data_IF_642181514581
#
_entry.id   IF_642181514581
#
_cell.length_a   1.000
_cell.length_b   1.000
_cell.length_c   1.000
_cell.angle_alpha   90.00
_cell.angle_beta   90.00
_cell.angle_gamma   90.00
#
_symmetry.space_group_name_H-M   'P 1'
#
loop_
_entity.id
_entity.type
_entity.pdbx_description
1 polymer ?
#
# COMPACT_ATOMS: atom_id res chain seq x y z
N UNK A 1 13.12 -3.31 18.81
CA UNK A 1 13.12 -2.59 17.49
C UNK A 1 11.44 -3.41 17.24
N UNK A 2 10.47 -2.89 17.26
CA UNK A 2 9.42 -3.54 17.13
C UNK A 2 9.17 -3.41 15.63
N UNK A 3 8.80 -4.86 14.90
CA UNK A 3 8.66 -5.12 13.37
C UNK A 3 7.11 -5.03 13.39
N UNK A 4 6.83 -4.52 12.17
CA UNK A 4 5.44 -4.49 11.74
C UNK A 4 5.07 -5.58 10.64
N UNK A 5 5.91 -6.40 10.08
CA UNK A 5 5.46 -7.20 9.55
C UNK A 5 7.07 -8.41 8.98
N UNK A 6 6.64 -9.42 9.11
CA UNK A 6 7.66 -10.72 9.23
C UNK A 6 7.14 -11.77 8.09
N UNK A 7 8.36 -11.67 7.17
CA UNK A 7 7.95 -13.19 6.56
C UNK A 7 8.77 -13.84 6.52
N UNK A 8 8.94 -14.92 6.70
CA UNK A 8 9.50 -16.49 6.86
C UNK A 8 9.80 -16.96 5.85
N UNK A 9 10.71 -17.84 5.38
CA UNK A 9 10.60 -18.74 4.12
C UNK A 9 9.29 -18.66 3.26
N UNK A 10 8.62 -17.68 2.84
CA UNK A 10 7.90 -17.19 2.28
C UNK A 10 7.60 -18.09 0.88
N UNK A 11 6.78 -18.75 0.33
CA UNK A 11 6.61 -19.32 -1.02
C UNK A 11 5.42 -18.97 -1.43
N UNK A 12 5.33 -18.66 -2.85
CA UNK A 12 4.21 -18.60 -3.56
C UNK A 12 3.97 -19.26 -4.70
N UNK A 13 3.37 -20.37 -5.03
CA UNK A 13 3.16 -20.83 -6.51
C UNK A 13 2.15 -21.07 -6.93
N UNK A 14 1.99 -20.78 -8.04
CA UNK A 14 0.26 -20.68 -8.92
C UNK A 14 0.84 -22.09 -10.30
N UNK A 15 0.18 -23.20 -9.85
CA UNK A 15 0.55 -24.43 -10.35
C UNK A 15 1.87 -24.75 -10.55
N UNK A 16 2.79 -24.58 -11.72
CA UNK A 16 3.96 -25.01 -11.82
C UNK A 16 4.90 -23.70 -11.98
N UNK A 17 4.10 -22.31 -11.45
CA UNK A 17 4.96 -21.00 -11.68
C UNK A 17 4.87 -20.73 -10.65
N UNK A 18 6.52 -20.42 -9.92
CA UNK A 18 6.64 -19.84 -8.77
C UNK A 18 7.09 -18.02 -8.74
N UNK A 19 5.94 -17.66 -7.79
CA UNK A 19 6.09 -16.29 -8.28
C UNK A 19 6.62 -15.62 -7.07
N UNK A 20 6.83 -15.93 -5.74
CA UNK A 20 7.81 -15.94 -4.99
C UNK A 20 8.46 -16.96 -4.03
N UNK A 21 10.08 -16.86 -4.00
CA UNK A 21 10.38 -17.71 -3.45
C UNK A 21 11.61 -17.70 -2.54
N UNK A 22 11.07 -18.42 -1.35
CA UNK A 22 12.23 -18.63 -0.13
C UNK A 22 12.26 -17.09 0.78
N UNK A 23 10.88 -16.43 0.90
CA UNK A 23 11.58 -14.70 1.22
C UNK A 23 11.25 -14.90 2.68
N UNK A 24 12.73 -14.60 3.16
CA UNK A 24 12.65 -13.95 4.67
C UNK A 24 13.37 -12.55 5.19
N UNK A 25 12.24 -12.00 5.50
CA UNK A 25 12.27 -10.33 5.53
C UNK A 25 12.03 -9.96 6.88
N UNK A 26 11.93 -8.85 7.28
CA UNK A 26 11.22 -7.97 8.42
C UNK A 26 11.65 -6.80 8.38
N UNK A 27 10.59 -5.80 8.52
CA UNK A 27 10.41 -4.83 8.22
C UNK A 27 9.79 -3.84 9.47
N UNK A 28 10.16 -3.20 9.87
CA UNK A 28 9.82 -2.60 11.25
C UNK A 28 9.21 -1.53 11.23
N UNK A 29 8.53 -0.46 12.50
CA UNK A 29 7.47 0.28 12.57
C UNK A 29 8.01 1.53 12.32
N UNK A 30 7.45 2.28 11.80
CA UNK A 30 7.63 3.39 12.23
C UNK A 30 8.73 3.82 11.26
N UNK A 31 8.88 3.00 10.26
CA UNK A 31 9.54 3.30 8.92
C UNK A 31 9.25 3.07 7.54
N UNK A 32 9.63 3.64 6.53
CA UNK A 32 9.29 3.50 4.96
C UNK A 32 10.16 2.79 4.61
N UNK A 33 9.75 1.53 4.44
CA UNK A 33 10.74 0.36 3.22
C UNK A 33 10.34 0.10 1.76
N UNK A 34 11.28 0.41 1.03
CA UNK A 34 10.95 -0.01 -0.75
C UNK A 34 11.28 -1.36 -0.99
N UNK A 35 10.31 -1.64 -2.43
CA UNK A 35 10.62 -2.57 -2.99
C UNK A 35 10.51 -2.09 -4.05
N UNK A 36 11.97 -2.45 -4.90
CA UNK A 36 11.87 -2.44 -6.46
C UNK A 36 12.16 -3.74 -7.02
N UNK A 37 12.08 -3.60 -8.59
CA UNK A 37 12.11 -4.62 -9.15
C UNK A 37 11.12 -4.38 -10.36
N UNK A 38 11.85 -5.63 -11.52
CA UNK A 38 10.79 -5.15 -12.88
C UNK A 38 9.76 -5.90 -12.48
N UNK A 39 8.90 -5.47 -13.98
CA UNK A 39 7.73 -6.26 -14.08
C UNK A 39 7.61 -7.75 -14.04
N UNK A 40 6.80 -8.31 -12.91
CA UNK A 40 6.87 -9.58 -13.24
C UNK A 40 7.48 -10.65 -12.12
N UNK A 41 8.18 -9.67 -11.40
CA UNK A 41 9.09 -10.24 -10.30
C UNK A 41 8.63 -10.43 -9.26
N UNK A 42 7.27 -10.77 -8.65
CA UNK A 42 6.39 -11.04 -7.75
C UNK A 42 5.98 -10.29 -6.86
N UNK A 43 6.68 -9.10 -6.99
CA UNK A 43 5.95 -7.76 -5.74
C UNK A 43 4.66 -7.71 -5.70
N UNK A 44 3.93 -7.87 -6.77
CA UNK A 44 2.23 -8.01 -6.42
C UNK A 44 1.85 -8.70 -5.79
N UNK A 45 2.25 -9.81 -6.61
CA UNK A 45 1.86 -11.08 -5.16
C UNK A 45 2.37 -11.40 -3.80
N UNK A 46 3.49 -10.74 -3.57
CA UNK A 46 3.77 -10.84 -2.48
C UNK A 46 3.06 -9.52 -1.63
N UNK A 47 2.84 -8.43 -2.53
CA UNK A 47 1.75 -7.63 -1.58
C UNK A 47 0.31 -8.27 -1.19
N UNK A 48 0.10 -8.72 -2.14
CA UNK A 48 -1.16 -9.80 -2.12
C UNK A 48 -1.07 -10.63 -0.68
N UNK A 49 -0.26 -11.48 -0.83
CA UNK A 49 0.21 -12.50 0.08
C UNK A 49 -0.01 -11.78 1.52
N UNK A 50 0.88 -10.30 1.67
CA UNK A 50 1.18 -9.87 2.97
C UNK A 50 -0.38 -8.87 3.48
N UNK A 51 -1.29 -8.98 2.20
CA UNK A 51 -2.67 -8.59 3.06
C UNK A 51 -3.58 -9.24 3.30
N UNK A 52 -3.14 -10.58 3.18
CA UNK A 52 -4.01 -11.76 3.39
C UNK A 52 -4.91 -11.91 1.92
N UNK A 53 -4.58 -11.25 0.96
CA UNK A 53 -5.67 -11.72 -0.58
C UNK A 53 -5.36 -13.04 -0.99
N UNK A 54 -3.81 -13.21 -0.80
CA UNK A 54 -3.75 -14.85 -1.20
C UNK A 54 -3.14 -15.93 -0.40
N UNK A 55 -3.36 -16.66 -0.10
CA UNK A 55 -2.75 -17.72 0.55
C UNK A 55 -1.46 -18.04 0.18
N UNK A 56 -0.24 -18.43 1.12
CA UNK A 56 1.19 -18.74 0.79
C UNK A 56 1.12 -20.01 0.57
N UNK A 57 2.12 -20.82 -0.01
CA UNK A 57 2.49 -22.22 -0.33
C UNK A 57 3.10 -22.87 0.59
N UNK A 58 3.69 -21.73 1.20
CA UNK A 58 5.29 -22.60 1.94
C UNK A 58 5.69 -20.95 2.71
N UNK A 59 5.85 -21.12 4.59
CA UNK A 59 6.39 -20.57 5.15
C UNK A 59 5.30 -19.42 6.17
N UNK A 60 5.37 -18.02 6.36
CA UNK A 60 4.54 -17.70 7.24
C UNK A 60 4.99 -16.39 7.25
N UNK A 61 3.85 -15.52 6.83
CA UNK A 61 3.79 -14.33 6.97
C UNK A 61 2.68 -13.74 8.44
N UNK A 62 3.50 -12.58 9.17
CA UNK A 62 2.87 -11.86 9.94
C UNK A 62 2.89 -10.40 9.95
N UNK A 63 1.67 -10.07 10.16
CA UNK A 63 1.32 -8.12 9.89
C UNK A 63 0.77 -7.84 11.30
N UNK A 64 1.19 -6.81 12.25
CA UNK A 64 1.12 -6.18 13.22
C UNK A 64 0.97 -7.22 14.26
N UNK A 65 1.67 -8.17 14.38
CA UNK A 65 1.39 -9.52 15.39
C UNK A 65 0.26 -10.35 14.86
N UNK A 66 -0.51 -9.98 13.81
CA UNK A 66 -1.48 -11.03 12.98
C UNK A 66 -1.19 -12.30 12.13
N UNK A 67 -1.12 -13.01 12.32
CA UNK A 67 -0.69 -14.37 11.56
C UNK A 67 -1.33 -14.20 10.11
N UNK A 68 -0.98 -14.22 8.92
CA UNK A 68 -1.68 -14.31 7.76
C UNK A 68 -0.91 -15.32 7.01
N UNK A 69 -1.57 -15.80 5.82
CA UNK A 69 -1.13 -16.55 4.83
C UNK A 69 -2.54 -18.23 4.41
N UNK A 70 -3.51 -18.04 5.10
CA UNK A 70 -4.76 -18.56 4.67
C UNK A 70 -5.24 -18.03 3.75
N UNK A 71 -5.25 -16.82 3.52
CA UNK A 71 -5.96 -16.03 2.59
C UNK A 71 -7.22 -15.94 2.85
N UNK A 72 -7.74 -15.80 4.09
CA UNK A 72 -8.85 -16.17 4.47
C UNK A 72 -9.29 -14.57 5.32
N UNK A 73 -8.20 -13.88 5.68
CA UNK A 73 -8.35 -12.72 6.72
C UNK A 73 -7.48 -11.75 5.94
N UNK A 74 -8.33 -10.41 5.85
CA UNK A 74 -7.36 -9.08 5.65
C UNK A 74 -6.35 -8.37 7.49
N UNK A 75 -5.43 -8.24 7.34
CA UNK A 75 -5.06 -7.77 8.74
C UNK A 75 -5.58 -6.39 9.35
N UNK A 76 -6.18 -6.49 10.37
CA UNK A 76 -6.85 -5.20 11.06
C UNK A 76 -5.12 -3.84 11.46
N UNK A 77 -5.90 -2.57 11.17
CA UNK A 77 -4.49 -1.73 11.47
C UNK A 77 -4.01 -1.26 9.93
N UNK A 78 -4.37 -2.05 8.58
CA UNK A 78 -3.49 -1.93 7.23
C UNK A 78 -4.57 -1.21 6.47
N UNK A 79 -4.11 -0.04 5.84
CA UNK A 79 -4.56 0.64 4.63
C UNK A 79 -3.55 0.05 3.30
N UNK A 80 -4.59 -0.54 2.56
CA UNK A 80 -3.73 -0.82 1.27
C UNK A 80 -3.94 -0.18 -0.18
N UNK A 81 -3.12 0.11 -0.96
CA UNK A 81 -3.12 -0.05 -2.71
C UNK A 81 -2.43 -1.04 -3.01
N UNK A 82 -2.82 -1.86 -3.98
CA UNK A 82 -2.01 -2.66 -4.50
C UNK A 82 -2.24 -2.90 -5.85
N UNK A 83 -3.74 -2.05 -6.87
CA UNK A 83 -3.94 -2.33 -7.93
C UNK A 83 -4.98 -0.76 -8.15
N UNK A 84 -5.55 -0.48 -9.28
CA UNK A 84 -6.20 0.39 -9.56
C UNK A 84 -7.57 0.12 -8.81
N UNK A 85 -7.52 1.17 -7.95
CA UNK A 85 -8.89 1.23 -6.89
C UNK A 85 -10.04 1.05 -7.86
N UNK A 86 -11.28 0.12 -7.52
CA UNK A 86 -12.34 -0.48 -8.43
C UNK A 86 -12.86 0.74 -7.55
N UNK A 87 -13.28 2.42 -8.16
CA UNK A 87 -14.53 3.03 -7.67
C UNK A 87 -15.97 2.77 -7.89
N UNK A 88 -17.26 3.19 -7.20
CA UNK A 88 -18.32 3.15 -8.18
C UNK A 88 -18.35 4.56 -9.69
N UNK A 89 -18.24 4.38 -10.87
CA UNK A 89 -18.30 5.54 -11.58
C UNK A 89 -18.83 6.46 -11.56
N UNK A 90 -20.28 6.04 -11.29
CA UNK A 90 -21.45 7.25 -11.41
C UNK A 90 -21.41 7.67 -9.52
N UNK A 91 -20.81 7.39 -8.67
CA UNK A 91 -20.54 8.11 -7.00
C UNK A 91 -19.20 9.12 -7.35
N UNK A 92 -19.80 9.90 -5.89
CA UNK A 92 -18.41 10.83 -6.06
C UNK A 92 -17.34 10.36 -5.26
N UNK A 93 -16.60 10.89 -4.60
CA UNK A 93 -15.10 10.57 -4.12
C UNK A 93 -15.78 10.24 -2.56
N UNK A 94 -16.38 11.23 -2.09
CA UNK A 94 -16.77 11.19 -0.86
C UNK A 94 -17.74 9.90 -0.68
N UNK A 95 -18.72 9.63 -1.55
CA UNK A 95 -20.35 8.44 -1.74
C UNK A 95 -18.90 7.19 -1.57
N UNK A 96 -18.26 7.47 -2.49
CA UNK A 96 -17.09 5.89 -2.43
C UNK A 96 -16.60 5.53 -1.31
N UNK A 97 -16.02 6.14 -0.43
CA UNK A 97 -15.53 5.87 0.42
C UNK A 97 -16.50 5.65 2.14
N UNK A 98 -17.41 6.81 1.81
CA UNK A 98 -18.70 6.20 2.74
C UNK A 98 -19.33 4.58 2.77
N UNK A 99 -19.73 3.90 1.32
CA UNK A 99 -19.73 2.79 1.35
C UNK A 99 -19.15 2.16 1.65
N UNK A 100 -17.52 2.32 1.24
CA UNK A 100 -16.38 1.31 1.49
C UNK A 100 -15.86 1.41 3.47
N UNK A 101 -16.49 2.61 3.99
CA UNK A 101 -16.43 2.50 5.43
C UNK A 101 -17.55 1.89 5.99
N UNK A 102 -18.59 1.96 5.53
CA UNK A 102 -20.08 0.90 5.99
C UNK A 102 -19.82 -0.19 5.78
N UNK A 103 -18.75 -1.03 4.91
CA UNK A 103 -19.20 -2.30 4.92
C UNK A 103 -17.48 -2.39 6.07
N UNK A 104 -17.09 -2.03 6.82
CA UNK A 104 -16.32 -2.11 7.84
C UNK A 104 -16.46 -1.66 9.48
N UNK A 105 -17.86 -0.91 9.02
CA UNK A 105 -18.54 -0.89 10.55
C UNK A 105 -19.09 0.35 10.51
N UNK A 106 -18.76 1.76 11.66
CA UNK A 106 -19.58 2.57 11.44
C UNK A 106 -19.11 3.95 10.87
N UNK A 107 -19.60 4.70 10.24
CA UNK A 107 -19.29 5.80 9.36
C UNK A 107 -18.55 6.53 10.09
N UNK A 108 -17.71 7.39 10.15
CA UNK A 108 -17.15 8.62 10.47
C UNK A 108 -17.14 9.44 9.31
N UNK A 109 -17.93 10.40 9.27
CA UNK A 109 -17.70 11.19 8.11
C UNK A 109 -16.33 12.29 8.38
N UNK A 110 -16.13 12.46 9.39
CA UNK A 110 -14.91 13.44 9.50
C UNK A 110 -13.47 13.02 9.49
N UNK A 111 -13.60 11.54 9.78
CA UNK A 111 -12.22 10.63 9.28
C UNK A 111 -12.42 10.46 7.17
N UNK A 112 -13.40 10.49 6.51
CA UNK A 112 -13.68 10.68 5.40
C UNK A 112 -13.69 12.01 4.85
N UNK A 113 -13.89 13.08 5.33
CA UNK A 113 -13.66 13.96 4.44
C UNK A 113 -11.97 14.60 4.86
N UNK A 114 -11.60 14.79 6.19
CA UNK A 114 -10.13 14.44 6.34
C UNK A 114 -9.25 14.21 5.26
N UNK A 115 -9.44 12.86 4.99
CA UNK A 115 -9.16 11.94 4.30
C UNK A 115 -8.79 12.55 2.79
N UNK A 116 -9.87 12.93 1.82
CA UNK A 116 -10.31 13.43 1.06
C UNK A 116 -9.26 14.87 1.19
N UNK A 117 -9.21 15.48 2.13
CA UNK A 117 -8.97 17.08 2.03
C UNK A 117 -7.07 16.29 2.21
N UNK A 118 -6.75 15.24 2.80
CA UNK A 118 -5.43 15.67 2.88
C UNK A 118 -4.27 14.83 1.54
N UNK A 119 -5.45 14.69 1.05
CA UNK A 119 -4.79 13.94 -0.70
C UNK A 119 -4.95 15.44 -1.50
N UNK A 120 -5.86 16.23 -1.11
CA UNK A 120 -5.80 17.67 -2.65
C UNK A 120 -7.27 17.21 -3.04
N UNK A 121 -8.31 16.69 -2.75
CA UNK A 121 -9.11 16.52 -3.25
C UNK A 121 -10.46 17.49 -3.07
N UNK A 122 -11.58 17.63 -3.17
CA UNK A 122 -12.49 18.67 -2.44
C UNK A 122 -13.64 17.23 -2.23
N UNK A 123 -13.72 17.10 -0.54
CA UNK A 123 -14.92 16.31 -0.28
C UNK A 123 -16.36 16.80 -0.35
N UNK A 124 -16.73 17.88 -0.79
CA UNK A 124 -18.10 18.34 -1.34
C UNK A 124 -18.14 18.19 -2.95
N UNK A 125 -17.29 17.75 -3.69
CA UNK A 125 -16.87 18.00 -4.83
C UNK A 125 -18.53 16.40 -5.84
N UNK A 126 -19.26 16.93 -5.88
CA UNK A 126 -20.63 16.60 -6.51
C UNK A 126 -19.97 15.64 -8.25
N UNK A 127 -18.57 15.49 -8.55
CA UNK A 127 -17.93 15.37 -9.21
C UNK A 127 -17.97 13.60 -9.73
N UNK A 128 -18.74 13.02 -10.69
CA UNK A 128 -18.91 11.29 -10.55
C UNK A 128 -16.82 10.96 -10.70
N UNK A 129 -17.03 9.66 -9.98
CA UNK A 129 -15.80 9.29 -10.35
C UNK A 129 -15.13 8.91 -11.37
N UNK A 130 -16.02 8.57 -12.45
CA UNK A 130 -16.25 8.03 -13.80
C UNK A 130 -15.53 8.92 -14.85
N UNK A 131 -15.65 10.92 -13.95
CA UNK A 131 -14.85 11.75 -14.65
C UNK A 131 -13.68 11.85 -13.95
N UNK A 132 -13.60 11.50 -13.58
CA UNK A 132 -11.62 11.34 -12.62
C UNK A 132 -10.77 11.26 -13.55
N UNK A 133 -9.90 12.46 -13.63
CA UNK A 133 -8.55 11.66 -14.08
C UNK A 133 -7.70 10.81 -13.71
N UNK A 134 -6.80 10.04 -14.13
CA UNK A 134 -5.76 9.18 -13.62
C UNK A 134 -5.30 9.35 -12.24
N UNK A 135 -4.29 10.96 -11.74
CA UNK A 135 -4.51 11.43 -10.85
C UNK A 135 -4.70 11.36 -9.80
N UNK A 136 -6.51 12.07 -10.11
CA UNK A 136 -7.85 11.95 -9.08
C UNK A 136 -8.56 10.84 -8.23
N UNK A 137 -7.81 9.75 -9.33
CA UNK A 137 -8.60 8.76 -8.65
C UNK A 137 -7.19 7.91 -7.81
N UNK A 138 -6.23 8.38 -8.48
CA UNK A 138 -5.09 7.66 -7.25
C UNK A 138 -4.93 8.54 -5.99
N UNK A 139 -5.14 9.48 -6.12
CA UNK A 139 -5.48 10.47 -4.71
C UNK A 139 -6.84 9.91 -3.78
N UNK A 140 -7.64 9.77 -4.70
CA UNK A 140 -8.99 9.25 -3.51
C UNK A 140 -8.32 7.90 -3.23
N UNK A 141 -7.67 6.76 -3.91
CA UNK A 141 -7.74 5.63 -3.67
C UNK A 141 -6.40 5.51 -2.62
N UNK A 142 -5.20 6.65 -2.27
CA UNK A 142 -4.82 6.94 -1.06
C UNK A 142 -5.34 7.31 -0.18
N UNK A 143 -6.32 8.86 -0.26
CA UNK A 143 -7.66 8.96 0.60
C UNK A 143 -8.76 7.48 1.48
N UNK A 144 -9.09 6.39 0.65
CA UNK A 144 -9.18 5.70 0.97
C UNK A 144 -8.32 4.77 2.07
N UNK A 145 -7.17 4.08 1.57
CA UNK A 145 -6.09 3.34 2.67
C UNK A 145 -5.82 4.28 3.88
N UNK A 146 -6.06 5.55 3.53
CA UNK A 146 -5.27 6.60 5.16
C UNK A 146 -6.46 6.59 5.94
N UNK A 147 -8.32 6.68 5.31
CA UNK A 147 -9.42 7.23 5.84
C UNK A 147 -9.50 6.79 7.60
N UNK A 148 -9.27 5.69 7.65
CA UNK A 148 -9.66 4.26 8.83
C UNK A 148 -8.19 5.04 9.86
N UNK A 149 -7.34 5.59 9.62
CA UNK A 149 -6.05 5.74 10.28
C UNK A 149 -5.10 4.74 10.63
N UNK A 150 -5.02 3.68 9.37
CA UNK A 150 -3.54 2.66 9.56
C UNK A 150 -2.61 2.67 10.36
N UNK A 151 -1.83 1.67 10.89
CA UNK A 151 -0.69 1.50 11.40
C UNK A 151 0.14 1.50 10.51
N UNK A 152 -0.45 0.71 9.53
CA UNK A 152 0.39 0.20 8.08
C UNK A 152 -0.22 0.63 7.14
N UNK A 153 0.73 1.34 6.11
CA UNK A 153 -0.22 1.26 4.61
C UNK A 153 1.09 0.32 3.60
N UNK A 154 0.15 -0.07 2.54
CA UNK A 154 0.94 -0.87 1.90
C UNK A 154 0.84 -0.53 0.51
N UNK A 155 1.56 0.28 -0.39
CA UNK A 155 1.53 1.24 -1.36
C UNK A 155 1.99 0.51 -2.53
N UNK A 156 1.42 0.38 -3.28
CA UNK A 156 2.03 -0.53 -4.73
C UNK A 156 1.95 0.61 -5.84
N UNK A 157 2.64 1.38 -6.36
CA UNK A 157 3.16 2.40 -7.40
C UNK A 157 1.59 3.87 -6.94
N UNK A 158 2.21 4.20 -5.89
CA UNK A 158 1.07 5.25 -5.47
C UNK A 158 1.19 6.38 -5.78
N UNK A 159 1.99 6.94 -6.45
CA UNK A 159 2.37 8.19 -7.80
C UNK A 159 2.07 7.97 -8.63
N UNK A 160 1.70 6.76 -9.66
CA UNK A 160 1.61 6.81 -10.65
C UNK A 160 0.00 7.78 -11.48
N UNK A 161 0.52 8.20 -12.00
CA UNK A 161 -0.32 9.56 -13.29
C UNK A 161 -0.83 10.71 -12.55
N UNK A 162 0.28 10.28 -11.54
CA UNK A 162 0.57 12.16 -10.81
C UNK A 162 1.43 12.92 -11.65
N UNK A 163 1.07 14.60 -11.83
CA UNK A 163 2.03 15.17 -12.14
C UNK A 163 3.17 16.00 -10.98
N UNK A 164 4.36 16.80 -12.08
CA UNK A 164 4.96 16.56 -11.06
C UNK A 164 5.26 17.18 -9.35
N UNK A 165 3.99 18.24 -9.61
CA UNK A 165 3.43 19.01 -8.32
C UNK A 165 2.97 17.55 -7.42
N UNK A 166 1.86 17.18 -7.82
CA UNK A 166 1.39 15.54 -7.10
C UNK A 166 2.19 14.99 -6.84
N UNK A 167 2.99 14.52 -7.35
CA UNK A 167 4.09 13.63 -6.57
C UNK A 167 4.72 14.46 -5.78
N UNK A 168 5.18 15.56 -5.51
CA UNK A 168 6.17 16.24 -4.90
C UNK A 168 5.40 16.21 -3.16
N UNK A 169 4.08 16.53 -3.33
CA UNK A 169 3.08 16.64 -2.61
C UNK A 169 2.52 15.43 -1.56
N UNK A 170 2.53 14.25 -2.75
CA UNK A 170 2.75 12.82 -2.08
C UNK A 170 4.18 11.96 -1.76
N UNK A 171 5.28 12.92 -1.70
CA UNK A 171 6.48 12.72 -0.79
C UNK A 171 6.30 13.13 0.22
N UNK A 172 6.01 14.33 0.48
CA UNK A 172 5.50 15.60 1.89
C UNK A 172 4.76 14.46 2.52
N UNK A 173 3.60 13.96 2.06
CA UNK A 173 2.28 13.32 2.93
C UNK A 173 3.18 11.87 3.37
N UNK A 174 3.54 11.33 2.39
CA UNK A 174 4.21 10.37 3.38
C UNK A 174 5.39 10.36 4.35
N UNK A 175 6.66 11.15 4.32
CA UNK A 175 7.41 11.98 5.00
C UNK A 175 6.55 12.13 6.47
N UNK A 176 5.59 12.64 6.28
CA UNK A 176 4.95 13.52 7.70
C UNK A 176 4.17 12.02 8.12
N UNK A 177 3.63 10.98 7.83
CA UNK A 177 3.21 10.15 8.32
C UNK A 177 3.86 9.00 8.60
N UNK A 178 5.28 8.92 8.17
CA UNK A 178 6.15 8.49 9.07
C UNK A 178 6.76 8.99 10.30
N UNK A 179 6.46 10.48 10.05
CA UNK A 179 6.82 11.24 11.55
C UNK A 179 6.09 11.54 12.52
N UNK A 180 4.74 10.62 12.36
CA UNK A 180 4.00 10.59 12.62
C UNK A 180 3.72 8.73 12.96
N UNK A 181 4.80 8.17 13.10
CA UNK A 181 5.01 6.67 13.91
C UNK A 181 4.43 5.84 12.63
N UNK A 182 3.65 5.93 11.31
CA UNK A 182 3.40 5.37 10.21
C UNK A 182 4.33 4.26 10.12
N UNK A 183 3.98 3.52 9.87
CA UNK A 183 4.65 2.39 8.77
C UNK A 183 4.07 2.46 7.15
N UNK A 184 5.18 2.27 6.23
CA UNK A 184 4.84 2.24 5.16
C UNK A 184 5.17 1.30 3.75
N UNK A 185 5.02 0.04 3.46
CA UNK A 185 5.64 -0.53 2.32
C UNK A 185 5.09 -0.14 1.36
N UNK A 186 6.40 0.35 0.54
CA UNK A 186 6.43 1.13 -0.64
C UNK A 186 6.69 0.51 -1.97
N UNK A 187 5.98 0.07 -2.81
CA UNK A 187 6.45 -0.54 -4.38
C UNK A 187 6.54 0.79 -5.20
N UNK A 188 7.84 0.95 -5.62
CA UNK A 188 7.80 2.34 -6.95
C UNK A 188 8.95 1.70 -7.66
N UNK A 189 8.87 1.65 -8.78
CA UNK A 189 9.59 1.94 -10.19
C UNK A 189 10.54 3.12 -10.62
N UNK A 190 10.35 3.97 -9.86
CA UNK A 190 10.57 5.57 -9.69
C UNK A 190 12.03 5.64 -8.71
N UNK A 191 13.44 5.47 -9.25
CA UNK A 191 14.44 6.02 -8.40
C UNK A 191 14.66 6.62 -6.86
N UNK A 192 13.61 8.19 -7.75
CA UNK A 192 13.90 9.22 -6.73
C UNK A 192 12.80 8.95 -5.99
N UNK A 193 12.03 8.31 -5.81
CA UNK A 193 10.76 8.07 -4.92
C UNK A 193 11.36 7.08 -3.82
N UNK A 194 12.24 6.04 -4.14
CA UNK A 194 13.22 5.06 -2.80
C UNK A 194 13.82 5.88 -2.53
N UNK A 195 15.10 6.92 -3.09
CA UNK A 195 15.79 7.60 -2.37
C UNK A 195 15.64 8.75 -1.73
N UNK A 196 14.49 9.17 -1.66
CA UNK A 196 14.10 10.67 -0.99
C UNK A 196 13.00 10.02 0.17
N UNK A 197 12.44 8.88 -0.02
CA UNK A 197 11.09 8.25 0.85
C UNK A 197 12.04 7.05 1.85
N UNK A 198 12.54 5.72 1.37
CA UNK A 198 12.73 4.69 1.85
C UNK A 198 14.05 4.74 3.33
N UNK A 199 13.68 4.59 4.25
CA UNK A 199 15.07 4.05 4.96
C UNK A 199 15.41 2.50 4.50
N UNK A 200 14.79 1.90 4.48
CA UNK A 200 15.34 0.67 4.13
C UNK A 200 15.06 0.29 2.21
N UNK A 201 15.61 -0.54 1.87
CA UNK A 201 15.57 -0.96 0.63
C UNK A 201 16.02 -2.30 0.37
N UNK A 202 14.70 -3.27 -0.49
CA UNK A 202 14.89 -4.14 -1.52
C UNK A 202 14.82 -4.85 -2.60
N UNK A 203 15.55 -5.31 -3.24
CA UNK A 203 15.14 -5.59 -4.60
C UNK A 203 14.38 -7.13 -4.69
N UNK A 204 13.46 -7.22 -5.41
CA UNK A 204 12.69 -8.35 -5.72
C UNK A 204 13.10 -8.88 -7.74
N UNK A 205 13.60 -9.72 -7.72
CA UNK A 205 14.07 -10.78 -9.00
C UNK A 205 13.64 -12.06 -8.99
N UNK A 206 12.91 -12.28 -10.04
CA UNK A 206 12.27 -13.23 -10.07
C UNK A 206 11.53 -14.60 -8.98
N UNK A 207 11.43 -13.87 -8.25
CA UNK A 207 10.39 -14.13 -6.84
C UNK A 207 11.50 -13.97 -5.69
N UNK A 208 12.47 -14.07 -6.07
CA UNK A 208 13.69 -13.62 -4.91
C UNK A 208 13.97 -12.41 -4.39
N UNK A 209 14.20 -12.13 -3.19
CA UNK A 209 14.39 -10.88 -2.23
C UNK A 209 15.32 -10.25 -1.99
N UNK A 210 16.24 -9.57 -1.95
CA UNK A 210 17.69 -9.33 -1.59
C UNK A 210 17.78 -7.57 -1.02
N UNK A 211 17.93 -7.43 0.31
CA UNK A 211 18.75 -6.49 0.57
C UNK A 211 19.33 -5.32 0.01
N UNK A 212 19.25 -4.26 -0.55
CA UNK A 212 20.08 -2.80 -0.95
C UNK A 212 20.01 -1.92 -0.10
N UNK A 213 21.62 -1.57 -0.53
CA UNK A 213 21.82 -0.30 0.24
C UNK A 213 21.09 0.75 -0.34
N UNK A 214 20.09 2.12 0.47
CA UNK A 214 19.57 3.03 -0.01
C UNK A 214 21.06 4.00 -0.62
N UNK A 215 20.86 4.27 -1.45
CA UNK A 215 21.84 5.17 -2.31
C UNK A 215 21.37 6.85 -2.02
N UNK A 216 22.56 7.08 -0.92
CA UNK A 216 22.16 8.42 -0.90
C UNK A 216 21.92 9.71 -1.87
#
# INVERSE_FOLDING_TARGET
MEIAIALNQVTKRFRENTAVSDVTVQFEKGKIHGIIGRNGSGKTVLFKCICGLFPVTEGSIEVLGQKMGDGKRVPKGVGAIIETPGFLPNCSGYQNLRYLMELSGKVDREKIRSAIVTVGLDPDSKKHVGKYSLGMRQRLGLAQAMMEDPELLILYEPMNGLDKNGVAEMRTLFLKLKDQGKTILLASHNPDDTRILCDTLHEMDAGVMTERAVLA
#
